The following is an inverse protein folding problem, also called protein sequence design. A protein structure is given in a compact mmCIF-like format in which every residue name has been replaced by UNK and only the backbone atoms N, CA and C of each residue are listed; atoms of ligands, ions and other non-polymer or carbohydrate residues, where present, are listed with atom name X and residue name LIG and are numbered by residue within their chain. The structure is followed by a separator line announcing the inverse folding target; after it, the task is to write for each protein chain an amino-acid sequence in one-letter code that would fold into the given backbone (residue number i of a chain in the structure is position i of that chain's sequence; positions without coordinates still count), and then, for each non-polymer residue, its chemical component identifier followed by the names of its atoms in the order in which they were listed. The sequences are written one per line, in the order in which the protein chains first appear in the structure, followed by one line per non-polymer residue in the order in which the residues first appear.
data_IF_738281423132
#
_entry.id   IF_738281423132
#
_cell.length_a   1.000
_cell.length_b   1.000
_cell.length_c   1.000
_cell.angle_alpha   90.00
_cell.angle_beta   90.00
_cell.angle_gamma   90.00
#
_symmetry.space_group_name_H-M   'P 1'
#
loop_
_entity.id
_entity.type
_entity.pdbx_description
1 polymer ?
#
# COMPACT_ATOMS: atom_id res chain seq x y z
N UNK A 1 -15.97 -3.86 -2.84
CA UNK A 1 -15.75 -4.47 -3.74
C UNK A 1 -13.56 -4.31 -3.43
N UNK A 2 -13.23 -5.44 -3.80
CA UNK A 2 -11.28 -5.19 -3.32
C UNK A 2 -11.06 -4.15 -4.73
N UNK A 3 -9.93 -3.48 -4.55
CA UNK A 3 -8.89 -2.72 -4.82
C UNK A 3 -7.82 -2.82 -5.28
N UNK A 4 -7.41 -3.18 -6.53
CA UNK A 4 -5.81 -3.67 -6.37
C UNK A 4 -4.89 -2.50 -5.80
N UNK A 5 -3.56 -3.09 -5.34
CA UNK A 5 -2.78 -1.60 -4.89
C UNK A 5 -1.67 -2.03 -5.57
N UNK A 6 -1.32 -0.83 -6.05
CA UNK A 6 0.64 -1.26 -6.60
C UNK A 6 1.50 0.14 -5.72
N UNK A 7 2.23 0.01 -4.85
CA UNK A 7 2.86 0.86 -4.31
C UNK A 7 4.29 1.07 -5.36
N UNK A 8 4.87 1.82 -6.17
CA UNK A 8 6.19 2.43 -6.23
C UNK A 8 7.07 3.37 -5.91
N UNK A 9 8.18 2.97 -5.34
CA UNK A 9 9.74 3.36 -4.96
C UNK A 9 9.98 4.56 -6.22
N UNK A 10 10.10 6.17 -5.70
CA UNK A 10 10.65 6.55 -6.83
C UNK A 10 11.22 7.56 -6.18
N UNK A 11 12.09 8.44 -6.83
CA UNK A 11 13.20 9.02 -6.29
C UNK A 11 12.80 10.57 -6.33
N UNK A 12 12.10 11.17 -7.06
CA UNK A 12 11.43 12.33 -7.13
C UNK A 12 9.91 12.44 -7.07
N UNK A 13 9.34 12.98 -5.79
CA UNK A 13 7.94 13.09 -5.82
C UNK A 13 7.40 13.87 -7.07
N UNK A 14 8.11 15.05 -7.15
CA UNK A 14 7.23 16.06 -7.94
C UNK A 14 7.68 15.67 -9.81
N UNK A 15 8.48 14.92 -9.84
CA UNK A 15 8.57 14.59 -11.41
C UNK A 15 7.65 13.22 -11.44
N UNK A 16 7.21 12.66 -10.52
CA UNK A 16 6.31 11.15 -10.95
C UNK A 16 4.70 12.08 -10.64
N UNK A 17 4.52 12.73 -9.94
CA UNK A 17 3.04 13.04 -9.44
C UNK A 17 3.03 13.98 -10.79
N UNK A 18 4.33 14.60 -11.93
CA UNK A 18 4.00 15.37 -12.98
C UNK A 18 3.34 14.04 -14.13
N UNK A 19 4.14 13.16 -13.99
CA UNK A 19 3.56 12.17 -15.39
C UNK A 19 2.67 10.97 -14.96
N UNK A 20 2.42 10.61 -13.61
CA UNK A 20 1.33 9.74 -13.28
C UNK A 20 -0.30 10.71 -13.31
N UNK A 21 0.01 11.93 -12.99
CA UNK A 21 -1.01 13.07 -13.11
C UNK A 21 -1.41 13.21 -14.93
N UNK A 22 -0.46 12.66 -15.66
CA UNK A 22 -1.16 12.98 -16.99
C UNK A 22 -1.09 11.51 -17.61
N UNK A 23 -0.40 10.58 -17.16
CA UNK A 23 -0.87 9.09 -17.31
C UNK A 23 -2.26 8.62 -17.23
N UNK A 24 -2.74 9.12 -15.81
CA UNK A 24 -4.37 8.55 -15.53
C UNK A 24 -5.27 9.87 -16.01
N UNK A 25 -4.29 10.50 -16.15
CA UNK A 25 -5.55 11.92 -16.42
C UNK A 25 -6.08 12.71 -15.15
N UNK A 26 -5.98 12.52 -14.14
CA UNK A 26 -6.12 13.30 -13.23
C UNK A 26 -5.27 12.99 -12.05
N UNK A 27 -5.08 14.12 -11.15
CA UNK A 27 -4.53 14.73 -10.02
C UNK A 27 -4.51 13.25 -8.93
N UNK A 28 -3.50 13.53 -8.10
CA UNK A 28 -3.55 12.89 -7.16
C UNK A 28 -4.78 12.79 -6.09
N UNK A 29 -5.17 11.92 -5.50
CA UNK A 29 -5.94 11.88 -4.46
C UNK A 29 -5.41 12.45 -3.08
N UNK A 30 -4.01 12.00 -2.72
CA UNK A 30 -3.26 12.45 -1.80
C UNK A 30 -1.97 12.54 -2.16
N UNK A 31 -1.50 14.13 -1.92
CA UNK A 31 -0.37 14.31 -2.02
C UNK A 31 0.38 14.91 -0.91
N UNK A 32 1.42 14.66 -0.67
CA UNK A 32 2.77 14.79 0.49
C UNK A 32 4.06 15.06 -0.29
N UNK A 33 4.76 15.71 0.83
CA UNK A 33 6.50 15.92 -0.24
C UNK A 33 7.22 14.85 -0.61
N UNK A 34 6.99 13.61 0.34
CA UNK A 34 7.56 12.29 0.52
C UNK A 34 6.46 10.99 -0.22
N UNK A 35 4.98 11.56 -0.44
CA UNK A 35 4.19 10.24 -0.97
C UNK A 35 3.13 10.89 -1.60
N UNK A 36 2.78 10.53 -2.74
CA UNK A 36 1.15 10.73 -3.35
C UNK A 36 0.52 9.47 -3.76
N UNK A 37 -0.52 9.72 -3.89
CA UNK A 37 -1.50 8.14 -3.86
C UNK A 37 -2.56 9.01 -5.19
N UNK A 38 -3.00 7.88 -6.12
CA UNK A 38 -4.19 7.44 -6.83
C UNK A 38 -5.46 6.82 -6.59
N UNK A 39 -6.41 7.30 -5.89
CA UNK A 39 -7.97 6.06 -6.09
C UNK A 39 -8.34 6.61 -7.06
N UNK A 40 -7.98 5.84 -8.52
CA UNK A 40 -8.86 5.24 -9.46
C UNK A 40 -9.61 4.17 -9.28
N UNK A 41 -10.77 4.81 -10.00
CA UNK A 41 -12.43 3.73 -10.14
C UNK A 41 -12.02 3.08 -11.40
N UNK A 42 -11.48 3.63 -12.18
CA UNK A 42 -11.04 2.75 -13.58
C UNK A 42 -9.75 2.99 -14.04
N UNK A 43 -9.40 1.57 -14.41
CA UNK A 43 -9.06 0.80 -13.50
C UNK A 43 -8.86 1.16 -11.81
N UNK A 44 -10.16 0.28 -11.49
CA UNK A 44 -10.22 0.48 -9.57
C UNK A 44 -9.11 -0.14 -9.01
N UNK A 45 -7.90 0.30 -8.62
CA UNK A 45 -6.93 0.66 -8.33
C UNK A 45 -6.03 1.74 -7.20
N UNK A 46 -5.73 1.30 -5.88
CA UNK A 46 -4.88 2.16 -5.21
C UNK A 46 -3.33 2.36 -5.67
N UNK A 47 -3.05 2.85 -6.77
CA UNK A 47 -1.84 3.30 -6.92
C UNK A 47 -0.81 4.36 -6.37
N UNK A 48 0.51 3.77 -5.85
CA UNK A 48 1.09 4.78 -4.37
C UNK A 48 2.61 4.77 -5.38
N UNK A 49 3.11 6.27 -5.01
CA UNK A 49 4.65 6.90 -5.23
C UNK A 49 4.77 7.18 -4.01
N UNK A 50 5.85 6.76 -3.86
CA UNK A 50 6.59 6.83 -2.28
C UNK A 50 8.35 7.23 -2.36
N UNK A 51 8.99 7.72 -1.35
CA UNK A 51 10.35 8.15 -1.25
C UNK A 51 11.15 7.04 -0.23
N UNK A 52 9.85 6.53 0.10
CA UNK A 52 10.66 5.59 1.65
C UNK A 52 10.43 4.12 0.98
N UNK A 53 10.62 3.65 0.16
CA UNK A 53 10.16 2.19 -0.10
C UNK A 53 11.18 1.42 0.38
N UNK A 54 11.45 0.08 0.15
CA UNK A 54 13.01 -0.40 0.06
C UNK A 54 13.15 -0.87 -1.37
N UNK A 55 14.52 -0.90 -1.81
CA UNK A 55 15.17 -1.12 -2.93
C UNK A 55 15.28 0.08 -3.50
N UNK A 56 16.14 0.02 -5.13
CA UNK A 56 16.17 1.46 -5.42
C UNK A 56 14.73 1.86 -6.20
N UNK A 57 14.93 3.17 -6.99
CA UNK A 57 13.66 3.41 -7.63
C UNK A 57 13.52 2.88 -8.78
N UNK A 58 11.88 2.70 -8.73
CA UNK A 58 11.06 1.44 -9.69
C UNK A 58 10.67 0.09 -8.90
N UNK A 59 11.90 0.17 -7.82
CA UNK A 59 10.70 -1.52 -7.12
C UNK A 59 9.39 -0.70 -6.87
N UNK A 60 8.68 -1.69 -7.10
CA UNK A 60 7.15 -2.05 -6.43
C UNK A 60 6.46 -3.17 -5.61
N UNK A 61 6.00 -3.25 -5.17
CA UNK A 61 4.83 -4.05 -4.03
C UNK A 61 3.45 -4.21 -4.87
N UNK A 62 3.00 -5.16 -4.32
CA UNK A 62 1.52 -5.42 -5.04
C UNK A 62 0.65 -5.18 -3.50
N UNK A 63 -0.63 -5.44 -3.80
CA UNK A 63 -1.53 -5.44 -2.57
C UNK A 63 -3.17 -5.81 -3.39
N UNK A 64 -3.76 -6.16 -2.26
CA UNK A 64 -5.63 -6.02 -2.10
C UNK A 64 -6.20 -5.37 -1.37
N UNK A 65 -6.41 -3.95 -1.31
CA UNK A 65 -7.46 -3.46 -0.57
C UNK A 65 -8.37 -4.20 -0.11
N UNK A 66 -8.89 -4.48 0.95
CA UNK A 66 -10.33 -4.72 1.54
C UNK A 66 -10.83 -3.34 2.18
N UNK A 67 -12.68 -3.63 1.49
CA UNK A 67 -13.39 -2.54 1.63
C UNK A 67 -13.38 -2.01 3.27
N UNK A 68 -13.50 -3.43 3.90
CA UNK A 68 -13.92 -3.36 5.89
C UNK A 68 -13.02 -4.48 6.32
N UNK A 69 -12.81 -4.26 7.65
CA UNK A 69 -12.14 -4.99 8.81
C UNK A 69 -12.59 -6.72 8.70
N UNK A 70 -13.95 -6.71 8.06
CA UNK A 70 -14.57 -7.67 8.07
C UNK A 70 -14.38 -8.50 6.81
N UNK A 71 -14.18 -7.61 5.59
CA UNK A 71 -13.56 -8.30 4.53
C UNK A 71 -12.06 -8.69 4.64
N UNK A 72 -11.34 -8.15 5.55
CA UNK A 72 -9.84 -8.34 5.58
C UNK A 72 -9.85 -9.91 6.63
N UNK A 73 -10.98 -10.01 7.24
CA UNK A 73 -10.94 -11.06 8.34
C UNK A 73 -11.20 -12.37 7.34
N UNK A 74 -12.14 -12.17 6.42
CA UNK A 74 -12.85 -13.08 5.35
C UNK A 74 -11.63 -13.71 4.78
N UNK A 75 -10.67 -12.42 4.11
CA UNK A 75 -9.58 -12.83 3.07
C UNK A 75 -8.38 -13.37 3.94
N UNK A 76 -8.03 -13.13 5.24
CA UNK A 76 -7.37 -13.73 6.26
C UNK A 76 -7.56 -15.35 6.49
N UNK A 77 -9.31 -15.75 6.45
CA UNK A 77 -9.93 -17.09 6.88
C UNK A 77 -9.52 -17.86 5.27
N UNK A 78 -9.79 -17.01 4.21
CA UNK A 78 -9.12 -18.07 2.59
C UNK A 78 -7.52 -17.94 2.76
N UNK A 79 -6.82 -16.85 3.27
CA UNK A 79 -5.24 -17.38 2.90
C UNK A 79 -5.07 -18.50 3.97
N UNK A 80 -5.45 -18.88 5.03
CA UNK A 80 -5.31 -19.71 6.02
C UNK A 80 -5.80 -21.48 5.60
N UNK A 81 -7.17 -21.41 4.82
CA UNK A 81 -7.80 -22.47 4.19
C UNK A 81 -7.06 -22.69 3.03
N UNK A 82 -6.26 -21.86 2.54
CA UNK A 82 -5.43 -22.26 1.11
C UNK A 82 -4.31 -23.24 1.58
N UNK A 83 -3.36 -22.94 3.22
CA UNK A 83 -2.57 -23.77 3.54
C UNK A 83 -1.07 -22.35 3.20
N UNK A 84 -1.27 -21.39 2.80
CA UNK A 84 -0.85 -20.29 2.41
C UNK A 84 -0.23 -19.36 3.93
N UNK A 85 0.78 -19.03 4.38
CA UNK A 85 1.71 -18.44 5.30
C UNK A 85 1.31 -17.20 5.67
N UNK A 86 1.13 -15.87 6.69
CA UNK A 86 0.96 -15.28 6.42
C UNK A 86 1.30 -14.40 7.73
N UNK A 87 1.80 -13.04 7.68
CA UNK A 87 2.48 -12.26 8.76
C UNK A 87 1.84 -11.04 8.68
N UNK A 88 0.66 -11.02 10.49
CA UNK A 88 -0.48 -9.69 10.69
C UNK A 88 0.38 -8.49 11.14
N UNK A 89 -0.24 -7.58 10.52
CA UNK A 89 0.21 -6.02 11.59
C UNK A 89 -1.12 -5.42 11.77
N UNK A 90 -1.05 -5.06 12.74
CA UNK A 90 -2.67 -4.56 12.76
C UNK A 90 -2.32 -3.42 13.14
N UNK A 91 -3.49 -2.56 13.23
CA UNK A 91 -3.68 -0.78 14.03
C UNK A 91 -2.01 0.04 13.81
N UNK A 92 -1.47 -0.79 12.33
CA UNK A 92 -0.09 0.16 11.93
C UNK A 92 -0.01 1.54 11.69
N UNK A 93 0.80 2.75 11.54
CA UNK A 93 0.53 3.97 10.26
C UNK A 93 1.37 3.26 9.54
N UNK A 94 1.25 3.63 8.07
CA UNK A 94 1.24 3.30 6.91
C UNK A 94 1.29 4.20 5.19
N UNK A 95 1.97 4.84 5.19
CA UNK A 95 1.86 5.79 3.97
C UNK A 95 0.63 6.94 4.41
N UNK A 96 0.68 8.05 5.62
CA UNK A 96 -0.34 8.23 6.11
C UNK A 96 -1.83 8.47 7.01
N UNK A 97 -1.90 6.82 6.78
CA UNK A 97 -3.15 6.12 6.97
C UNK A 97 -2.97 4.89 8.15
N UNK A 98 -4.07 4.65 9.02
CA UNK A 98 -3.99 3.96 10.02
C UNK A 98 -4.55 2.01 9.03
N UNK A 99 -3.89 1.78 9.46
CA UNK A 99 -4.25 0.14 8.25
C UNK A 99 -3.77 -1.17 9.33
N UNK A 100 -4.74 -2.12 8.97
CA UNK A 100 -4.30 -3.94 9.32
C UNK A 100 -4.26 -4.19 8.33
N UNK A 101 -3.63 -5.33 7.93
CA UNK A 101 -3.03 -6.11 6.85
C UNK A 101 -2.55 -7.19 7.48
N UNK A 102 -1.87 -8.16 6.36
CA UNK A 102 -1.21 -9.65 6.50
C UNK A 102 -0.59 -9.65 4.89
N UNK A 103 0.85 -9.86 5.42
CA UNK A 103 1.87 -10.11 3.90
C UNK A 103 1.84 -11.52 3.63
N UNK A 104 1.63 -11.76 2.39
CA UNK A 104 1.76 -13.09 1.76
C UNK A 104 2.90 -13.17 0.98
N UNK A 105 4.03 -13.84 1.12
CA UNK A 105 5.19 -14.40 0.13
C UNK A 105 4.70 -15.01 -1.01
N UNK A 106 4.91 -14.83 -2.14
CA UNK A 106 4.74 -15.29 -2.97
C UNK A 106 5.99 -16.64 -3.92
N UNK A 107 5.97 -17.55 -4.45
CA UNK A 107 7.39 -19.02 -4.56
C UNK A 107 8.44 -18.11 -5.27
N UNK A 108 8.58 -16.89 -5.60
CA UNK A 108 9.72 -16.06 -5.81
C UNK A 108 9.77 -14.70 -4.97
N UNK A 109 9.31 -14.51 -4.20
CA UNK A 109 9.72 -14.05 -2.64
C UNK A 109 9.24 -12.59 -2.94
N UNK A 110 7.89 -11.89 -3.96
CA UNK A 110 7.35 -10.91 -4.11
C UNK A 110 6.21 -10.89 -3.25
N UNK A 111 6.09 -9.80 -2.25
CA UNK A 111 5.33 -9.64 -1.43
C UNK A 111 3.97 -9.01 -1.89
N UNK A 112 2.91 -9.89 -1.15
CA UNK A 112 1.46 -9.19 -1.41
C UNK A 112 0.62 -8.55 0.29
N UNK A 113 0.41 -7.53 0.21
CA UNK A 113 -0.02 -6.75 0.77
C UNK A 113 -1.67 -6.80 1.04
N UNK A 114 -1.94 -8.12 1.96
CA UNK A 114 -3.98 -7.53 1.88
C UNK A 114 -3.94 -6.98 2.98
N UNK A 115 -4.64 -5.76 3.24
CA UNK A 115 -4.71 -4.89 4.18
C UNK A 115 -6.63 -3.99 3.95
N UNK A 116 -6.78 -3.41 4.79
CA UNK A 116 -7.99 -2.44 4.98
C UNK A 116 -7.15 -1.08 5.65
N UNK A 117 -7.98 -0.61 5.08
CA UNK A 117 -7.43 1.14 5.49
C UNK A 117 -8.52 1.68 6.62
N UNK A 118 -8.27 1.66 7.75
CA UNK A 118 -9.08 2.34 8.84
C UNK A 118 -9.18 3.69 9.40
N UNK A 119 -8.81 4.41 8.47
CA UNK A 119 -8.62 6.00 8.78
C UNK A 119 -7.08 6.60 8.71
N UNK A 120 -6.86 8.02 8.50
CA UNK A 120 -6.31 8.95 8.34
C UNK A 120 -5.56 8.69 9.91
N UNK A 121 -3.95 8.31 9.32
CA UNK A 121 -3.14 9.12 10.32
C UNK A 121 -2.92 9.74 10.82
N UNK A 122 -2.32 10.33 12.59
CA UNK A 122 -2.48 12.29 12.68
C UNK A 122 -1.35 13.22 12.39
N UNK A 123 -1.47 14.09 11.64
CA UNK A 123 -0.81 14.78 11.01
C UNK A 123 0.67 15.14 11.48
N UNK A 124 1.72 14.88 10.66
CA UNK A 124 2.98 14.38 10.46
C UNK A 124 3.47 12.55 10.71
N UNK A 125 2.92 12.01 10.84
CA UNK A 125 2.86 10.56 11.33
C UNK A 125 3.18 9.95 9.72
N UNK A 126 4.27 9.51 9.37
CA UNK A 126 4.27 8.84 8.23
C UNK A 126 4.55 7.18 8.47
N UNK A 127 4.46 6.66 9.28
CA UNK A 127 5.09 5.10 10.09
C UNK A 127 5.94 4.85 9.40
N UNK A 128 6.17 3.47 10.23
CA UNK A 128 7.71 2.84 9.91
C UNK A 128 9.06 3.24 11.14
N UNK A 129 8.90 4.07 12.02
CA UNK A 129 9.13 4.86 12.66
C UNK A 129 10.07 3.94 13.95
N UNK A 130 8.95 2.59 13.86
CA UNK A 130 9.41 1.81 15.18
C UNK A 130 9.29 0.05 14.44
N UNK A 131 9.32 0.50 13.13
CA UNK A 131 9.81 -1.13 12.90
C UNK A 131 10.82 -1.90 12.22
N UNK A 132 11.41 -2.84 12.45
CA UNK A 132 12.87 -3.39 11.80
C UNK A 132 12.67 -3.46 10.59
N UNK A 133 13.08 -3.05 9.56
CA UNK A 133 13.73 -3.69 8.51
C UNK A 133 12.82 -4.53 6.97
N UNK A 134 11.60 -3.95 7.65
CA UNK A 134 10.83 -4.33 6.66
C UNK A 134 9.25 -3.71 6.63
N UNK A 135 9.38 -2.61 6.58
CA UNK A 135 8.08 -1.51 6.41
C UNK A 135 7.74 -1.12 5.15
N UNK A 136 7.02 -2.40 4.26
CA UNK A 136 7.05 -1.92 3.18
C UNK A 136 6.05 -1.73 2.90
N UNK A 137 5.42 -0.08 3.12
CA UNK A 137 4.36 0.52 3.23
C UNK A 137 4.02 1.16 1.61
#
# INVERSE_FOLDING_TARGET
MKRMHVGLKVDDIDDAVAFYTRLFGQPPTLERADYAKWMLDDPYVNFSVDLHGDGPAGSAHFGLQQADAAMLESARARIDAADLERDDQDGLVCGYQLQSKSWVFGPDGEAWEVFHTEGVAPEGTYGCEDMPDSCGC
#
